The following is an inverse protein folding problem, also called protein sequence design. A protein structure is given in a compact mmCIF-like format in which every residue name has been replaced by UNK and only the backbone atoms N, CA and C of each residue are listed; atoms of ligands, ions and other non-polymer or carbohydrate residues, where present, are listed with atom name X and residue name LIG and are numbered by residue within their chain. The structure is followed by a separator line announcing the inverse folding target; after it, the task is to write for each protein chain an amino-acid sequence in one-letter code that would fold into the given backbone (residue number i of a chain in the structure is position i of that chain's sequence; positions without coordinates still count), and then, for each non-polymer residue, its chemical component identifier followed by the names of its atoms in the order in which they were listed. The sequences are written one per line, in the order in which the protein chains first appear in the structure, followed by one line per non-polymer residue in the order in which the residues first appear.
data_IF_165000482895
#
_entry.id   IF_165000482895
#
_cell.length_a   1.000
_cell.length_b   1.000
_cell.length_c   1.000
_cell.angle_alpha   90.00
_cell.angle_beta   90.00
_cell.angle_gamma   90.00
#
_symmetry.space_group_name_H-M   'P 1'
#
loop_
_entity.id
_entity.type
_entity.pdbx_description
1 polymer ?
#
# COMPACT_ATOMS: atom_id res chain seq x y z
N UNK A 1 7.15 -2.08 12.41
CA UNK A 1 8.23 -1.64 13.40
C UNK A 1 9.57 -1.62 13.09
N UNK A 2 10.31 -1.03 14.16
CA UNK A 2 11.53 -0.77 13.47
C UNK A 2 12.31 -1.65 13.03
N UNK A 3 13.05 -1.40 11.89
CA UNK A 3 13.99 -2.43 11.53
C UNK A 3 13.47 -3.48 10.95
N UNK A 4 11.80 -3.53 10.16
CA UNK A 4 11.44 -4.81 9.83
C UNK A 4 11.56 -4.95 8.29
N UNK A 5 12.23 -3.75 7.92
CA UNK A 5 12.36 -3.68 6.47
C UNK A 5 11.24 -2.92 5.74
N UNK A 6 11.19 -2.03 6.34
CA UNK A 6 9.25 -1.03 5.98
C UNK A 6 10.11 0.29 4.52
N UNK A 7 11.28 0.62 4.87
CA UNK A 7 11.52 1.78 4.26
C UNK A 7 12.44 0.90 2.50
N UNK A 8 13.16 -0.28 3.11
CA UNK A 8 13.65 -1.01 1.69
C UNK A 8 12.31 -1.63 1.03
N UNK A 9 11.25 -2.14 1.39
CA UNK A 9 10.22 -2.60 1.17
C UNK A 9 9.76 -1.47 0.06
N UNK A 10 9.51 -0.28 0.49
CA UNK A 10 8.81 0.86 0.02
C UNK A 10 9.70 1.25 -1.22
N UNK A 11 11.12 1.60 -1.37
CA UNK A 11 11.90 1.80 -2.44
C UNK A 11 12.11 0.51 -3.45
N UNK A 12 11.86 -0.79 -3.29
CA UNK A 12 12.19 -1.45 -4.10
C UNK A 12 10.50 -2.05 -4.97
N UNK A 13 9.26 -1.51 -4.09
CA UNK A 13 8.19 -1.00 -4.63
C UNK A 13 7.77 -0.11 -5.70
N UNK A 14 8.80 0.92 -5.61
CA UNK A 14 8.80 1.90 -6.10
C UNK A 14 9.65 1.85 -7.32
N UNK A 15 11.03 1.19 -7.32
CA UNK A 15 11.61 0.71 -8.04
C UNK A 15 10.67 -0.46 -9.46
N UNK A 16 9.69 -1.41 -8.95
CA UNK A 16 8.69 -2.05 -9.48
C UNK A 16 8.08 -1.48 -10.85
N UNK A 17 7.19 -0.40 -9.47
CA UNK A 17 5.99 0.23 -10.40
C UNK A 17 6.60 1.67 -11.46
N UNK A 18 8.01 1.90 -11.43
CA UNK A 18 8.93 3.22 -12.48
C UNK A 18 8.98 2.14 -13.40
N UNK A 19 9.72 0.97 -13.21
CA UNK A 19 9.85 0.25 -14.38
C UNK A 19 8.71 -0.23 -15.77
N UNK A 20 7.38 -0.64 -14.96
CA UNK A 20 6.36 -0.58 -15.42
C UNK A 20 6.32 0.41 -16.04
N UNK A 21 5.72 1.85 -15.39
CA UNK A 21 5.28 3.16 -15.82
C UNK A 21 6.44 3.77 -16.64
N UNK A 22 6.25 2.98 -17.95
CA UNK A 22 7.19 3.73 -18.84
C UNK A 22 6.90 5.44 -18.69
N UNK A 23 8.10 5.92 -18.30
CA UNK A 23 8.03 7.76 -18.18
C UNK A 23 7.16 8.61 -18.26
N UNK A 24 6.65 8.54 -17.14
CA UNK A 24 5.99 10.05 -16.33
C UNK A 24 6.45 10.75 -15.19
N UNK A 25 6.72 11.42 -15.11
CA UNK A 25 7.34 11.78 -13.86
C UNK A 25 7.29 11.45 -12.16
N UNK A 26 7.85 10.67 -11.45
CA UNK A 26 7.59 11.07 -10.30
C UNK A 26 7.80 12.49 -9.77
N UNK A 27 6.84 12.54 -9.48
CA UNK A 27 6.78 13.97 -8.63
C UNK A 27 7.46 13.77 -6.87
N UNK A 28 8.82 13.99 -6.99
CA UNK A 28 9.45 14.03 -5.53
C UNK A 28 8.71 15.09 -4.65
N UNK A 29 8.40 15.43 -3.92
CA UNK A 29 8.33 16.44 -2.94
C UNK A 29 9.09 16.33 -1.95
N UNK A 30 10.81 16.36 -2.40
CA UNK A 30 11.93 16.12 -0.72
C UNK A 30 11.16 17.59 0.00
N UNK A 31 10.60 17.40 1.14
CA UNK A 31 11.07 18.11 2.02
C UNK A 31 11.72 17.83 3.17
N UNK A 32 12.76 18.14 3.70
CA UNK A 32 13.83 17.97 4.77
C UNK A 32 13.34 18.91 5.43
N UNK A 33 12.83 18.11 6.56
CA UNK A 33 12.93 18.12 7.92
C UNK A 33 12.69 16.80 8.74
N UNK A 34 13.20 16.52 9.99
CA UNK A 34 13.63 15.49 10.45
C UNK A 34 12.55 15.77 11.74
N UNK A 35 11.35 15.38 11.24
CA UNK A 35 10.07 15.23 12.53
C UNK A 35 9.20 14.45 11.59
N UNK A 36 9.00 13.54 12.14
CA UNK A 36 8.12 12.15 11.74
C UNK A 36 7.07 12.32 10.37
N UNK A 37 8.05 12.60 9.34
CA UNK A 37 7.28 13.19 8.12
C UNK A 37 6.80 11.32 7.15
N UNK A 38 5.49 11.59 7.20
CA UNK A 38 5.26 10.40 6.34
C UNK A 38 5.61 11.06 4.92
N UNK A 39 6.23 10.33 3.84
CA UNK A 39 6.94 9.98 2.14
C UNK A 39 5.65 9.39 2.08
N UNK A 40 4.42 10.32 0.90
CA UNK A 40 3.67 10.24 0.35
C UNK A 40 3.84 10.31 -1.12
N UNK A 41 4.34 8.85 -1.69
CA UNK A 41 4.03 8.75 -2.93
C UNK A 41 3.12 8.46 -4.12
N UNK A 42 2.31 9.09 -5.30
CA UNK A 42 1.85 8.34 -6.13
C UNK A 42 2.35 7.36 -6.63
N UNK A 43 1.82 6.52 -7.12
CA UNK A 43 2.18 5.32 -8.42
C UNK A 43 0.90 5.20 -9.32
N UNK A 44 1.47 5.86 -10.48
CA UNK A 44 0.90 5.52 -11.71
C UNK A 44 1.21 4.23 -12.45
N UNK A 45 0.03 3.40 -12.69
CA UNK A 45 -0.19 2.00 -13.70
C UNK A 45 0.06 1.80 -14.36
N UNK A 46 -0.20 0.76 -15.51
CA UNK A 46 -0.57 0.78 -17.23
C UNK A 46 -2.15 0.87 -16.87
N UNK A 47 -2.99 1.48 -18.04
CA UNK A 47 -4.39 1.72 -17.68
C UNK A 47 -4.68 2.71 -17.40
N UNK A 48 -4.05 3.67 -17.01
CA UNK A 48 -4.37 5.07 -16.38
C UNK A 48 -5.09 4.89 -14.97
N UNK A 49 -4.90 3.53 -14.22
CA UNK A 49 -4.75 3.26 -12.95
C UNK A 49 -3.54 3.55 -11.94
N UNK A 50 -3.99 4.91 -10.92
CA UNK A 50 -3.37 5.57 -10.00
C UNK A 50 -3.68 5.11 -8.26
N UNK A 51 -3.01 4.77 -7.36
CA UNK A 51 -2.93 4.86 -6.05
C UNK A 51 -1.92 5.49 -5.29
N UNK A 52 -1.81 5.84 -3.92
CA UNK A 52 -1.12 6.52 -3.05
C UNK A 52 -0.49 5.98 -2.43
N UNK A 53 0.79 5.69 -2.05
CA UNK A 53 1.71 4.81 -1.02
C UNK A 53 2.24 5.51 -0.56
N UNK A 54 2.01 5.14 1.26
CA UNK A 54 2.25 6.75 2.03
C UNK A 54 3.26 5.44 3.42
N UNK A 55 4.20 5.99 3.67
CA UNK A 55 5.21 5.27 4.84
C UNK A 55 4.88 6.21 5.62
N UNK A 56 4.50 5.32 6.72
CA UNK A 56 4.38 5.81 8.25
C UNK A 56 5.42 5.59 8.95
N UNK A 57 5.21 6.23 10.06
CA UNK A 57 6.13 6.06 11.57
C UNK A 57 5.95 4.51 11.51
N UNK A 58 7.67 3.49 11.44
CA UNK A 58 7.25 1.92 12.35
C UNK A 58 7.07 2.18 13.87
N UNK A 59 6.23 1.15 14.12
CA UNK A 59 5.73 0.76 15.95
C UNK A 59 6.91 0.57 16.10
N UNK A 60 7.13 1.34 17.68
CA UNK A 60 8.23 1.42 18.29
C UNK A 60 7.59 0.78 19.49
N UNK A 61 8.28 -0.09 20.03
CA UNK A 61 7.90 -1.17 21.33
C UNK A 61 8.45 -0.54 22.33
N UNK A 62 7.77 0.52 23.00
CA UNK A 62 7.88 1.33 23.96
C UNK A 62 8.10 3.03 23.63
N UNK A 63 6.87 3.31 23.26
CA UNK A 63 6.16 4.82 22.80
C UNK A 63 6.21 5.47 24.11
N UNK A 64 6.79 7.08 24.80
CA UNK A 64 6.52 7.12 25.85
C UNK A 64 5.56 7.91 25.28
N UNK A 65 4.79 7.77 26.55
CA UNK A 65 3.05 8.49 26.62
C UNK A 65 3.17 9.80 26.43
N UNK A 66 4.15 10.81 25.96
CA UNK A 66 3.70 11.86 25.20
C UNK A 66 4.23 11.52 23.82
N UNK A 67 4.28 10.74 23.30
CA UNK A 67 5.05 10.39 21.97
C UNK A 67 3.36 10.01 21.20
N UNK A 68 2.52 9.29 22.07
CA UNK A 68 1.49 8.42 21.51
C UNK A 68 0.53 9.98 20.75
N UNK A 69 0.20 10.91 21.32
CA UNK A 69 -0.67 11.83 20.68
C UNK A 69 -0.05 12.03 18.93
N UNK A 70 1.40 12.13 18.77
CA UNK A 70 1.85 12.71 17.80
C UNK A 70 1.77 11.27 17.17
N UNK A 71 1.85 10.22 17.27
CA UNK A 71 1.89 8.68 16.64
C UNK A 71 0.38 8.41 16.38
N UNK A 72 -0.73 9.35 16.77
CA UNK A 72 -1.99 8.80 16.90
C UNK A 72 -2.17 9.48 15.72
N UNK A 73 -1.69 11.05 15.32
CA UNK A 73 -1.80 11.52 14.13
C UNK A 73 -1.47 11.13 12.97
N UNK A 74 0.02 10.35 12.80
CA UNK A 74 0.14 9.86 11.97
C UNK A 74 -0.63 8.49 11.60
N UNK A 75 -1.30 7.80 12.81
CA UNK A 75 -1.80 6.59 12.22
C UNK A 75 -3.78 6.90 11.81
N UNK A 76 -3.86 8.69 11.93
CA UNK A 76 -5.08 8.88 11.72
C UNK A 76 -5.18 8.52 9.91
N UNK A 77 -4.01 8.74 9.31
CA UNK A 77 -4.21 8.76 8.14
C UNK A 77 -4.49 7.12 7.75
N UNK A 78 -4.16 6.33 8.70
CA UNK A 78 -3.73 4.89 8.30
C UNK A 78 -5.68 4.56 7.94
N UNK A 79 -6.50 5.32 8.75
CA UNK A 79 -7.61 4.98 8.73
C UNK A 79 -8.62 5.31 7.61
N UNK A 80 -8.13 6.79 6.62
CA UNK A 80 -8.64 7.01 5.60
C UNK A 80 -7.72 5.91 4.15
N UNK A 81 -7.25 4.92 4.74
CA UNK A 81 -6.47 4.03 3.62
C UNK A 81 -7.41 3.32 2.91
N UNK A 82 -7.22 2.66 1.66
CA UNK A 82 -8.08 1.82 1.61
C UNK A 82 -7.27 0.50 1.44
N UNK A 83 -6.00 0.46 1.64
CA UNK A 83 -5.37 -0.97 2.25
C UNK A 83 -3.98 -0.61 2.83
N UNK A 84 -4.11 -1.33 4.32
CA UNK A 84 -2.86 -1.66 4.87
C UNK A 84 -1.63 -2.37 4.80
N UNK A 85 -0.66 -1.91 4.69
CA UNK A 85 0.42 -2.94 4.42
C UNK A 85 1.52 -2.87 5.99
N UNK A 86 0.98 -4.56 6.84
CA UNK A 86 1.46 -4.61 8.00
C UNK A 86 2.90 -5.03 7.74
N UNK A 87 4.36 -4.66 7.66
CA UNK A 87 5.57 -4.70 7.02
C UNK A 87 6.03 -5.68 8.70
N UNK A 88 6.60 -6.78 8.62
CA UNK A 88 6.68 -7.53 10.06
C UNK A 88 8.27 -8.44 9.86
N UNK A 89 9.02 -8.47 10.67
CA UNK A 89 10.30 -8.95 10.36
C UNK A 89 10.25 -10.86 10.41
N UNK A 90 10.05 -11.31 9.77
CA UNK A 90 9.92 -12.98 9.63
C UNK A 90 10.76 -13.52 10.74
N UNK A 91 12.11 -12.95 10.91
CA UNK A 91 13.07 -13.92 11.49
C UNK A 91 12.74 -13.36 12.66
N UNK A 92 12.10 -12.65 13.32
CA UNK A 92 12.07 -11.92 14.53
C UNK A 92 11.30 -12.73 16.05
N UNK A 93 12.17 -13.48 16.53
CA UNK A 93 11.36 -14.19 17.88
C UNK A 93 9.73 -13.55 18.27
N UNK A 94 10.16 -12.27 18.13
CA UNK A 94 8.75 -11.69 19.04
C UNK A 94 7.23 -10.94 18.14
N UNK A 95 7.65 -12.04 16.68
CA UNK A 95 7.21 -11.87 15.44
C UNK A 95 5.53 -11.86 16.15
N UNK A 96 5.27 -12.86 16.38
CA UNK A 96 3.64 -13.40 16.94
C UNK A 96 3.32 -12.42 17.83
N UNK A 97 4.12 -11.65 19.00
CA UNK A 97 3.90 -10.69 20.12
C UNK A 97 3.49 -9.41 19.01
N UNK A 98 4.17 -8.86 17.96
CA UNK A 98 4.37 -7.39 17.10
C UNK A 98 2.99 -7.49 16.37
N UNK A 99 2.57 -8.21 15.99
CA UNK A 99 1.68 -8.65 15.31
C UNK A 99 0.05 -8.58 15.97
N UNK A 100 -0.11 -8.90 17.09
CA UNK A 100 -1.11 -8.48 17.64
C UNK A 100 -0.95 -7.02 18.65
N UNK A 101 -0.03 -6.69 18.67
CA UNK A 101 0.09 -5.14 19.26
C UNK A 101 -0.38 -4.38 18.44
N UNK A 102 0.13 -4.04 16.83
CA UNK A 102 -0.16 -3.82 15.86
C UNK A 102 -1.66 -3.65 15.56
N UNK A 103 -2.39 -4.77 15.69
CA UNK A 103 -3.81 -5.36 15.76
C UNK A 103 -4.73 -4.43 16.83
N UNK A 104 -4.18 -4.69 18.10
CA UNK A 104 -4.56 -4.02 19.29
C UNK A 104 -4.37 -2.27 19.18
N UNK A 105 -3.68 -1.85 18.63
CA UNK A 105 -3.68 -0.20 18.07
C UNK A 105 -4.31 -0.25 17.17
N UNK A 106 -4.58 -0.62 16.12
CA UNK A 106 -5.46 -0.32 15.22
C UNK A 106 -6.60 -0.30 15.70
N UNK A 107 -7.50 -1.63 16.68
CA UNK A 107 -8.21 -1.81 17.49
C UNK A 107 -8.71 -0.49 18.05
N UNK A 108 -7.87 0.14 19.16
CA UNK A 108 -8.55 1.05 19.69
C UNK A 108 -8.13 2.30 19.05
N UNK A 109 -7.88 2.31 17.74
CA UNK A 109 -7.66 3.79 16.60
C UNK A 109 -9.31 3.55 15.80
N UNK A 110 -10.02 2.22 16.22
CA UNK A 110 -11.23 2.05 15.82
C UNK A 110 -11.20 1.94 14.39
N UNK A 111 -9.68 1.38 13.83
CA UNK A 111 -9.24 1.43 12.28
C UNK A 111 -9.78 -0.79 12.00
N UNK A 112 -11.03 -0.54 11.88
CA UNK A 112 -11.25 -2.31 12.07
C UNK A 112 -12.20 -3.10 10.30
N UNK A 113 -12.05 -1.99 9.36
CA UNK A 113 -12.95 -1.95 8.16
C UNK A 113 -11.78 -1.91 7.45
N UNK A 114 -10.53 -1.53 7.56
CA UNK A 114 -9.66 -0.99 6.27
C UNK A 114 -8.87 -2.56 5.98
N UNK A 115 -8.87 -3.29 4.93
CA UNK A 115 -8.35 -4.01 4.90
C UNK A 115 -6.86 -4.45 4.67
N UNK A 116 -6.50 -5.31 5.15
CA UNK A 116 -4.79 -5.17 5.99
C UNK A 116 -3.86 -6.42 4.79
N UNK A 117 -2.80 -6.38 4.64
CA UNK A 117 -1.81 -7.13 4.37
C UNK A 117 -0.57 -7.55 5.44
N UNK A 118 -0.39 -8.52 5.72
CA UNK A 118 0.91 -8.65 6.63
C UNK A 118 1.64 -9.33 5.64
N UNK A 119 2.54 -8.67 5.52
CA UNK A 119 4.39 -8.79 4.63
C UNK A 119 4.78 -8.93 5.61
N UNK A 120 5.62 -10.40 5.67
CA UNK A 120 6.49 -10.93 6.42
C UNK A 120 8.26 -10.97 5.52
N UNK A 121 8.59 -10.21 5.80
CA UNK A 121 10.02 -9.61 5.40
C UNK A 121 10.93 -10.60 6.00
N UNK A 122 12.11 -10.39 5.45
CA UNK A 122 13.38 -11.12 5.56
C UNK A 122 13.57 -12.52 5.85
N UNK A 123 12.27 -12.96 4.51
CA UNK A 123 12.14 -14.45 4.57
C UNK A 123 13.60 -15.30 4.59
N UNK A 124 14.78 -14.45 3.73
CA UNK A 124 16.31 -15.02 3.46
C UNK A 124 16.98 -15.19 4.83
N UNK A 125 16.23 -14.52 6.21
CA UNK A 125 16.80 -15.63 7.21
C UNK A 125 16.27 -16.26 7.78
N UNK A 126 15.10 -16.99 7.58
CA UNK A 126 14.61 -18.06 7.87
C UNK A 126 14.81 -19.44 6.75
N UNK A 127 14.62 -20.45 7.77
CA UNK A 127 14.54 -21.90 6.33
C UNK A 127 13.29 -22.23 6.03
N UNK A 128 12.48 -21.03 5.29
CA UNK A 128 10.94 -21.36 5.05
C UNK A 128 11.19 -20.90 3.55
N UNK A 129 10.69 -21.65 1.86
CA UNK A 129 10.62 -21.16 1.05
C UNK A 129 10.40 -19.82 1.04
N UNK A 130 10.38 -18.86 0.02
CA UNK A 130 9.47 -17.69 -0.28
C UNK A 130 9.70 -17.37 -1.84
N UNK A 131 8.88 -16.50 -2.50
CA UNK A 131 7.81 -15.90 -1.66
C UNK A 131 6.59 -16.61 -1.82
N UNK A 132 5.99 -16.72 -0.73
CA UNK A 132 4.53 -17.76 -0.84
C UNK A 132 3.60 -16.21 -0.19
N UNK A 133 2.17 -16.64 -0.85
CA UNK A 133 1.22 -15.79 -0.33
C UNK A 133 0.13 -16.77 -0.08
N UNK A 134 -0.72 -16.51 0.91
CA UNK A 134 -1.32 -17.18 1.93
C UNK A 134 -2.70 -15.86 2.29
N UNK A 135 -3.79 -16.25 1.66
CA UNK A 135 -4.84 -15.39 1.76
C UNK A 135 -4.06 -13.75 1.46
N UNK A 136 -4.17 -12.92 2.73
CA UNK A 136 -4.09 -11.35 2.23
C UNK A 136 -2.11 -11.20 2.95
N UNK A 137 -1.45 -12.49 3.47
CA UNK A 137 -0.35 -12.46 3.79
C UNK A 137 0.34 -13.18 2.57
N UNK A 138 1.45 -12.46 2.73
CA UNK A 138 2.76 -12.72 1.71
C UNK A 138 4.40 -12.80 3.16
N UNK A 139 5.07 -13.90 2.36
CA UNK A 139 6.09 -14.54 2.94
C UNK A 139 7.50 -13.87 2.03
N UNK A 140 8.07 -13.13 1.82
CA UNK A 140 8.96 -12.57 1.29
C UNK A 140 10.29 -11.49 1.64
N UNK A 141 11.50 -11.59 1.06
CA UNK A 141 12.46 -11.07 1.22
C UNK A 141 12.27 -9.48 0.01
N UNK A 142 12.26 -8.39 0.73
CA UNK A 142 12.71 -6.89 0.13
C UNK A 142 14.13 -7.11 -0.76
N UNK A 143 15.05 -8.06 -0.83
CA UNK A 143 16.15 -8.45 -1.02
C UNK A 143 16.32 -9.19 -2.98
N UNK A 144 14.90 -9.72 -2.91
CA UNK A 144 14.02 -10.58 -3.95
C UNK A 144 13.22 -10.14 -4.47
N UNK A 145 13.56 -9.78 -5.78
CA UNK A 145 13.09 -8.72 -6.78
C UNK A 145 11.97 -9.90 -7.29
N UNK A 146 11.45 -11.20 -7.31
CA UNK A 146 10.73 -11.77 -7.28
C UNK A 146 9.48 -11.60 -6.17
N UNK A 147 10.07 -11.99 -5.04
CA UNK A 147 9.21 -11.55 -3.80
C UNK A 147 8.51 -10.09 -4.17
N UNK A 148 9.28 -9.16 -4.50
CA UNK A 148 9.09 -7.70 -4.55
C UNK A 148 7.79 -7.51 -5.26
N UNK A 149 7.95 -8.11 -7.03
CA UNK A 149 7.14 -7.97 -7.72
C UNK A 149 5.55 -8.80 -7.42
N UNK A 150 5.89 -9.82 -6.62
CA UNK A 150 4.57 -10.78 -5.97
C UNK A 150 3.76 -10.18 -4.65
N UNK A 151 4.87 -9.27 -4.20
CA UNK A 151 4.03 -7.94 -3.24
C UNK A 151 3.77 -6.84 -3.81
N UNK A 152 4.01 -6.60 -4.95
CA UNK A 152 3.16 -5.37 -5.81
C UNK A 152 2.01 -5.89 -6.61
N UNK A 153 2.03 -7.24 -7.39
CA UNK A 153 0.99 -7.98 -7.90
C UNK A 153 -0.44 -8.10 -6.78
N UNK A 154 -0.18 -8.05 -5.33
CA UNK A 154 -0.31 -8.50 -4.45
C UNK A 154 -1.46 -7.34 -4.10
N UNK A 155 -0.72 -5.86 -3.76
CA UNK A 155 -1.25 -4.96 -3.50
C UNK A 155 -2.07 -4.31 -4.33
N UNK A 156 -2.09 -4.57 -5.95
CA UNK A 156 -2.85 -3.95 -6.77
C UNK A 156 -4.21 -4.60 -6.88
N UNK A 157 -4.02 -6.07 -6.97
CA UNK A 157 -5.18 -6.82 -6.40
C UNK A 157 -5.97 -6.01 -5.31
N UNK A 158 -5.72 -5.74 -4.21
CA UNK A 158 -6.37 -5.60 -3.24
C UNK A 158 -6.68 -4.38 -3.61
N UNK A 159 -6.11 -3.38 -4.04
CA UNK A 159 -6.25 -1.88 -4.05
C UNK A 159 -7.67 -2.02 -4.70
N UNK A 160 -7.45 -2.51 -5.91
CA UNK A 160 -8.96 -2.52 -6.95
C UNK A 160 -9.49 -3.59 -7.03
N UNK A 161 -9.78 -4.68 -5.78
CA UNK A 161 -10.18 -5.84 -5.73
C UNK A 161 -11.98 -5.02 -5.78
N UNK A 162 -12.34 -4.59 -5.34
CA UNK A 162 -14.15 -3.60 -5.73
C UNK A 162 -14.27 -3.10 -6.87
N UNK A 163 -13.06 -2.76 -7.75
CA UNK A 163 -13.29 -2.79 -9.25
C UNK A 163 -14.09 -3.70 -9.95
N UNK A 164 -15.05 -3.53 -10.63
CA UNK A 164 -15.59 -3.95 -11.74
C UNK A 164 -15.83 -3.59 -13.14
N UNK A 165 -15.35 -4.00 -14.07
CA UNK A 165 -15.65 -4.01 -15.29
C UNK A 165 -17.17 -4.10 -15.88
N UNK A 166 -17.24 -2.83 -16.28
CA UNK A 166 -19.04 -2.95 -16.84
C UNK A 166 -18.92 -2.01 -18.28
N UNK A 167 -19.18 -2.63 -19.26
CA UNK A 167 -19.97 -1.94 -20.41
C UNK A 167 -21.35 -1.17 -20.04
N UNK A 168 -20.88 0.25 -20.41
CA UNK A 168 -22.17 1.60 -20.14
C UNK A 168 -22.51 1.81 -21.82
N UNK A 169 -23.67 2.15 -21.71
CA UNK A 169 -24.37 2.87 -23.18
C UNK A 169 -24.67 4.07 -22.45
N UNK A 170 -24.22 4.75 -22.75
CA UNK A 170 -24.91 6.63 -22.76
C UNK A 170 -25.53 7.40 -23.96
N UNK A 171 -27.01 7.73 -24.10
CA UNK A 171 -26.85 8.49 -24.73
C UNK A 171 -25.85 9.87 -25.18
N UNK A 172 -25.90 10.17 -26.74
CA UNK A 172 -25.03 11.23 -26.63
C UNK A 172 -24.93 12.69 -25.95
N UNK A 173 -26.38 13.09 -26.03
CA UNK A 173 -26.85 14.07 -25.14
C UNK A 173 -26.46 13.92 -23.19
N UNK A 174 -25.97 12.82 -23.01
CA UNK A 174 -25.57 12.46 -21.55
C UNK A 174 -24.08 13.03 -21.09
N UNK A 175 -23.79 14.14 -21.61
CA UNK A 175 -22.76 14.62 -21.71
C UNK A 175 -22.06 14.78 -19.89
N UNK A 176 -23.20 14.97 -18.74
CA UNK A 176 -22.88 15.14 -17.07
C UNK A 176 -22.35 13.60 -16.80
N UNK A 177 -23.26 12.44 -17.21
CA UNK A 177 -22.66 11.28 -16.93
C UNK A 177 -21.63 10.33 -17.18
N UNK A 178 -21.07 11.02 -18.59
CA UNK A 178 -20.03 10.97 -19.64
C UNK A 178 -18.93 11.70 -18.37
N UNK A 179 -19.23 12.82 -18.21
CA UNK A 179 -17.87 13.83 -17.57
C UNK A 179 -17.54 13.00 -16.16
N UNK A 180 -18.83 12.16 -15.44
CA UNK A 180 -19.03 11.78 -14.01
C UNK A 180 -17.23 11.21 -14.32
N UNK A 181 -18.03 9.93 -15.07
CA UNK A 181 -17.32 8.91 -15.54
C UNK A 181 -15.99 8.74 -16.00
N UNK A 182 -15.50 10.32 -16.69
CA UNK A 182 -14.31 10.61 -16.82
C UNK A 182 -13.56 10.81 -15.68
N UNK A 183 -13.97 11.43 -14.87
CA UNK A 183 -13.84 12.20 -13.52
C UNK A 183 -13.30 11.02 -12.25
N UNK A 184 -14.59 10.00 -11.90
CA UNK A 184 -14.57 8.75 -10.97
C UNK A 184 -14.49 7.63 -11.23
N UNK A 185 -14.40 7.09 -12.73
CA UNK A 185 -14.13 5.91 -13.28
C UNK A 185 -13.03 5.72 -13.82
N UNK A 186 -12.56 4.13 -14.45
CA UNK A 186 -11.58 4.18 -15.44
C UNK A 186 -12.12 3.80 -16.93
N UNK A 187 -11.60 4.77 -17.85
CA UNK A 187 -12.33 4.01 -19.13
C UNK A 187 -11.50 3.32 -19.70
N UNK A 188 -11.57 2.46 -19.79
CA UNK A 188 -10.60 1.44 -20.71
C UNK A 188 -11.01 1.51 -22.75
N UNK A 189 -11.77 1.86 -22.40
CA UNK A 189 -12.49 1.65 -24.43
C UNK A 189 -13.61 2.93 -23.98
N UNK A 190 -13.44 4.26 -25.43
CA UNK A 190 -15.02 4.65 -25.42
C UNK A 190 -15.26 4.77 -26.95
N UNK A 191 -16.53 4.13 -27.46
CA UNK A 191 -16.96 4.42 -28.82
C UNK A 191 -18.11 4.96 -29.06
N UNK A 192 -18.29 6.04 -30.09
CA UNK A 192 -18.99 6.60 -30.51
C UNK A 192 -19.50 6.04 -31.36
N UNK A 193 -20.94 5.97 -31.41
CA UNK A 193 -22.31 5.64 -32.11
C UNK A 193 -22.76 6.37 -32.98
N UNK A 194 -22.86 6.79 -34.07
CA UNK A 194 -24.25 7.22 -34.86
C UNK A 194 -25.67 6.82 -34.52
#
# INVERSE_FOLDING_TARGET
YTNAGKSTTMNELLNVFSDEASKKQVFEKNMLFATLDTSVRRIDLKDDLSFILSDTVGFISKLPHNLIESFKATLQEAKDADLIINVVDASDHNMVQMIKTTQKVLDELKITNVPMITAYNKADLTDRNYPQIEGNDILYSAKDPESIKQLADLIVKKVFDNYEKVNLVLPLSDGKNLAYLHEYGQILNEDFKD
#
